data_IF_269368296250
#
_entry.id   IF_269368296250
#
_cell.length_a   1.000
_cell.length_b   1.000
_cell.length_c   1.000
_cell.angle_alpha   90.00
_cell.angle_beta   90.00
_cell.angle_gamma   90.00
#
_symmetry.space_group_name_H-M   'P 1'
#
loop_
_entity.id
_entity.type
_entity.pdbx_description
1 polymer ?
#
# COMPACT_ATOMS: atom_id res chain seq x y z
N UNK A 1 8.47 2.55 12.46
CA UNK A 1 7.02 2.90 11.28
C UNK A 1 6.12 3.40 11.42
N UNK A 2 4.98 4.19 11.39
CA UNK A 2 3.80 4.60 11.30
C UNK A 2 2.92 3.74 10.42
N UNK A 3 1.82 3.06 10.43
CA UNK A 3 0.41 2.56 9.47
C UNK A 3 0.03 3.40 9.61
N UNK A 4 -0.55 4.10 8.26
CA UNK A 4 -1.47 4.86 8.20
C UNK A 4 -2.91 4.69 7.69
N UNK A 5 -4.15 4.83 8.54
CA UNK A 5 -5.44 4.38 8.33
C UNK A 5 -5.94 5.78 7.74
N UNK A 6 -6.52 5.23 6.09
CA UNK A 6 -6.98 6.43 5.27
C UNK A 6 -8.00 6.09 4.57
N UNK A 7 -8.43 7.68 3.68
CA UNK A 7 -9.86 7.10 3.58
C UNK A 7 -9.51 6.45 1.96
N UNK A 8 -9.59 5.43 1.82
CA UNK A 8 -9.88 4.49 0.33
C UNK A 8 -10.68 5.10 -0.64
N UNK A 9 -10.69 4.88 -1.71
CA UNK A 9 -11.65 4.78 -2.74
C UNK A 9 -10.82 3.86 -4.17
N UNK A 10 -12.24 3.02 -4.37
CA UNK A 10 -11.77 1.83 -5.18
C UNK A 10 -13.16 1.93 -6.82
N UNK A 11 -12.82 1.23 -7.66
CA UNK A 11 -14.64 0.92 -8.66
C UNK A 11 -14.37 -0.48 -8.09
N UNK A 12 -15.79 -0.77 -6.80
CA UNK A 12 -16.43 -2.08 -6.87
C UNK A 12 -16.65 -2.00 -5.04
N UNK A 13 -17.23 -3.27 -4.71
CA UNK A 13 -17.63 -3.60 -3.24
C UNK A 13 -16.70 -3.74 -2.44
N UNK A 14 -16.67 -3.25 -0.94
CA UNK A 14 -15.81 -3.82 0.19
C UNK A 14 -14.48 -2.82 -0.10
N UNK A 15 -14.67 -1.70 -0.13
CA UNK A 15 -13.13 -0.91 0.32
C UNK A 15 -13.12 -1.19 2.42
N UNK A 16 -13.90 -1.50 2.88
CA UNK A 16 -13.36 -2.08 4.13
C UNK A 16 -12.60 -2.87 4.40
N UNK A 17 -12.87 -3.84 3.30
CA UNK A 17 -11.78 -5.35 3.48
C UNK A 17 -10.93 -5.18 3.34
N UNK A 18 -10.39 -4.15 2.62
CA UNK A 18 -8.76 -3.58 2.25
C UNK A 18 -8.39 -3.11 3.74
N UNK A 19 -8.79 -2.52 4.67
CA UNK A 19 -8.50 -2.12 5.81
C UNK A 19 -8.93 -3.09 6.86
N UNK A 20 -9.56 -4.59 6.61
CA UNK A 20 -9.98 -5.43 7.74
C UNK A 20 -8.98 -5.91 8.19
N UNK A 21 -8.66 -6.71 9.75
CA UNK A 21 -7.27 -7.46 9.55
C UNK A 21 -7.72 -9.16 9.22
N UNK A 22 -9.12 -9.32 9.30
CA UNK A 22 -9.28 -10.64 8.30
C UNK A 22 -8.99 -10.56 6.87
N UNK A 23 -7.75 -11.15 6.50
CA UNK A 23 -7.52 -11.78 5.53
C UNK A 23 -8.22 -12.62 4.44
N UNK A 24 -9.40 -13.42 5.03
CA UNK A 24 -10.98 -14.51 4.26
C UNK A 24 -11.48 -13.11 3.52
N UNK A 25 -11.66 -11.72 3.62
CA UNK A 25 -12.66 -11.20 3.33
C UNK A 25 -11.41 -10.47 2.18
N UNK A 26 -12.03 -10.08 0.94
CA UNK A 26 -11.36 -8.87 -0.14
C UNK A 26 -12.25 -8.38 -0.54
N UNK A 27 -11.66 -7.27 -1.19
CA UNK A 27 -12.02 -6.45 -1.99
C UNK A 27 -12.06 -6.74 -3.61
N UNK A 28 -13.10 -6.87 -4.21
CA UNK A 28 -13.05 -7.36 -5.75
C UNK A 28 -13.26 -6.42 -6.56
N UNK A 29 -12.38 -6.17 -7.83
CA UNK A 29 -12.74 -4.98 -8.48
C UNK A 29 -14.25 -5.51 -9.69
N UNK A 30 -14.51 -4.65 -9.84
CA UNK A 30 -15.66 -4.80 -10.95
C UNK A 30 -15.25 -3.39 -11.47
N UNK A 31 -15.06 -3.96 -13.14
CA UNK A 31 -15.03 -3.11 -14.30
C UNK A 31 -13.99 -3.78 -15.47
N UNK A 32 -13.84 -2.54 -16.35
CA UNK A 32 -12.38 -3.05 -17.12
C UNK A 32 -11.13 -2.63 -16.54
N UNK A 33 -10.02 -3.32 -16.94
CA UNK A 33 -8.73 -3.11 -16.62
C UNK A 33 -8.34 -1.33 -17.11
N UNK A 34 -7.27 -0.69 -16.33
CA UNK A 34 -6.51 -1.25 -15.36
C UNK A 34 -7.17 -0.82 -13.96
N UNK A 35 -7.64 -1.48 -13.43
CA UNK A 35 -8.51 -1.72 -11.67
C UNK A 35 -7.91 -1.11 -10.98
N UNK A 36 -8.11 0.14 -10.60
CA UNK A 36 -7.88 0.86 -9.31
C UNK A 36 -8.26 1.31 -8.27
N UNK A 37 -7.29 1.08 -7.34
CA UNK A 37 -7.73 1.71 -5.74
C UNK A 37 -6.85 2.77 -5.38
N UNK A 38 -7.17 3.81 -5.21
CA UNK A 38 -7.10 4.76 -4.82
C UNK A 38 -6.81 5.90 -3.36
N UNK A 39 -5.74 5.68 -2.94
CA UNK A 39 -5.41 6.03 -1.00
C UNK A 39 -5.14 7.63 -0.93
N UNK A 40 -5.89 8.59 -0.50
CA UNK A 40 -5.87 9.97 -0.41
C UNK A 40 -5.64 10.38 1.12
N UNK A 41 -4.60 10.83 1.34
CA UNK A 41 -4.18 11.58 2.37
C UNK A 41 -4.47 13.27 2.80
N UNK A 42 -4.69 13.48 3.84
CA UNK A 42 -5.74 15.04 3.81
C UNK A 42 -4.19 15.89 3.52
N UNK A 43 -3.41 15.89 3.37
CA UNK A 43 -1.54 16.87 3.77
C UNK A 43 -0.65 15.68 2.83
N UNK A 44 0.29 16.51 2.39
CA UNK A 44 1.44 16.13 2.37
C UNK A 44 1.74 14.79 3.44
N UNK A 45 1.91 13.79 2.65
CA UNK A 45 2.39 12.59 4.01
C UNK A 45 3.70 11.82 3.48
N UNK A 46 4.87 11.98 4.43
CA UNK A 46 5.80 11.20 4.12
C UNK A 46 5.60 9.70 3.81
N UNK A 47 5.87 9.19 3.08
CA UNK A 47 5.41 7.77 2.55
C UNK A 47 6.93 6.41 2.53
N UNK A 48 6.96 5.38 3.01
CA UNK A 48 8.11 4.75 2.90
C UNK A 48 7.40 3.50 2.03
N UNK A 49 6.67 2.69 2.57
CA UNK A 49 6.26 1.54 1.82
C UNK A 49 4.85 1.46 1.77
N UNK A 50 4.25 0.43 0.65
CA UNK A 50 2.81 0.31 0.46
C UNK A 50 3.29 -1.50 0.73
N UNK A 51 2.45 -1.95 1.69
CA UNK A 51 2.48 -3.46 1.93
C UNK A 51 0.62 -3.56 1.23
N UNK A 52 0.58 -4.96 0.55
CA UNK A 52 -0.45 -5.80 0.00
C UNK A 52 -0.46 -6.85 0.08
N UNK A 53 -1.74 -8.04 1.01
CA UNK A 53 -1.82 -9.29 1.46
C UNK A 53 -2.76 -9.79 -0.36
N UNK A 54 -1.83 -10.42 -0.94
CA UNK A 54 -2.09 -11.36 -2.02
C UNK A 54 -2.35 -12.76 -0.98
N UNK A 55 -2.92 -13.85 -2.06
CA UNK A 55 -3.21 -15.29 -1.95
C UNK A 55 -3.14 -15.63 -3.00
N UNK A 56 -2.37 -16.20 -3.84
CA UNK A 56 -2.42 -16.91 -5.58
C UNK A 56 -3.19 -17.66 -5.20
N UNK A 57 -2.82 -19.04 -4.04
CA UNK A 57 -3.45 -20.45 -3.92
C UNK A 57 -4.87 -20.60 -3.98
N UNK A 58 -5.13 -18.98 -3.13
CA UNK A 58 -6.80 -19.33 -3.14
C UNK A 58 -7.89 -18.18 -3.91
N UNK A 59 -6.76 -17.49 -4.57
CA UNK A 59 -7.64 -16.31 -5.59
C UNK A 59 -7.42 -16.70 -7.28
N UNK A 60 -5.94 -17.40 -7.69
CA UNK A 60 -5.48 -17.95 -8.49
C UNK A 60 -5.65 -16.85 -10.17
N UNK A 61 -6.42 -16.74 -10.68
CA UNK A 61 -6.92 -15.76 -11.62
C UNK A 61 -6.95 -14.24 -11.36
N UNK A 62 -7.79 -14.32 -9.87
CA UNK A 62 -8.08 -13.28 -9.32
C UNK A 62 -6.68 -12.23 -8.62
N UNK A 63 -5.61 -13.18 -8.67
CA UNK A 63 -4.63 -12.44 -8.36
C UNK A 63 -3.65 -12.02 -9.15
N UNK A 64 -3.53 -10.21 -8.67
CA UNK A 64 -2.39 -9.78 -9.81
C UNK A 64 -0.70 -10.24 -9.92
N UNK A 65 -0.95 -9.97 -11.10
CA UNK A 65 0.42 -10.49 -11.56
C UNK A 65 1.44 -9.23 -12.09
N UNK A 66 1.03 -7.75 -12.19
CA UNK A 66 1.36 -6.60 -12.27
C UNK A 66 0.86 -5.57 -11.68
N UNK A 67 1.13 -4.61 -11.28
CA UNK A 67 0.79 -3.32 -10.62
C UNK A 67 1.54 -2.21 -11.11
N UNK A 68 0.97 -0.83 -11.08
CA UNK A 68 1.69 0.42 -10.66
C UNK A 68 1.15 1.18 -10.20
N UNK A 69 2.54 1.52 -9.17
CA UNK A 69 1.97 2.47 -7.81
C UNK A 69 2.29 3.54 -8.68
N UNK A 70 1.64 4.80 -8.62
CA UNK A 70 1.90 6.37 -8.96
C UNK A 70 1.33 6.74 -7.23
N UNK A 71 2.51 8.09 -7.45
CA UNK A 71 2.51 9.04 -6.16
C UNK A 71 2.14 10.30 -6.88
N UNK A 72 1.14 11.32 -6.47
CA UNK A 72 0.78 12.54 -6.50
C UNK A 72 0.66 13.92 -5.45
N UNK A 73 0.66 14.74 -5.82
CA UNK A 73 -0.08 16.28 -5.26
C UNK A 73 -1.71 15.87 -5.29
N UNK A 74 -2.24 15.68 -6.30
CA UNK A 74 -3.62 15.03 -6.43
C UNK A 74 -3.91 14.13 -7.39
N UNK A 75 -5.46 13.86 -7.58
CA UNK A 75 -5.54 12.41 -8.44
C UNK A 75 -5.21 12.91 -10.09
N UNK A 76 -4.60 14.27 -10.84
CA UNK A 76 -4.98 14.98 -11.71
C UNK A 76 -3.19 14.61 -12.14
N UNK A 77 -2.76 15.37 -10.81
CA UNK A 77 -1.09 14.88 -11.31
C UNK A 77 -0.24 13.97 -10.00
N UNK A 78 -0.33 13.04 -11.26
CA UNK A 78 0.39 11.65 -10.50
C UNK A 78 1.49 11.87 -11.17
N UNK A 79 2.74 10.77 -10.84
CA UNK A 79 4.24 10.43 -11.31
C UNK A 79 4.11 9.73 -12.67
N UNK A 80 5.49 9.20 -13.10
CA UNK A 80 5.24 8.08 -13.88
C UNK A 80 5.22 6.62 -13.66
N UNK A 81 4.89 6.60 -12.26
CA UNK A 81 4.57 5.11 -11.89
C UNK A 81 5.53 4.01 -11.63
N UNK A 82 5.53 3.49 -11.02
CA UNK A 82 6.49 2.36 -10.35
C UNK A 82 5.98 0.76 -10.80
N UNK A 83 6.38 0.43 -11.78
CA UNK A 83 5.66 -0.96 -11.96
C UNK A 83 6.06 -2.19 -11.30
N UNK A 84 5.49 -2.93 -10.66
CA UNK A 84 5.99 -4.20 -9.82
C UNK A 84 4.93 -4.82 -10.03
N UNK A 85 5.68 -6.53 -10.64
CA UNK A 85 6.09 -7.61 -10.75
C UNK A 85 5.62 -8.77 -9.63
N UNK A 86 4.60 -9.47 -9.29
CA UNK A 86 4.26 -10.27 -8.58
C UNK A 86 4.31 -11.52 -9.38
N UNK A 87 4.85 -12.91 -8.64
CA UNK A 87 4.84 -14.31 -8.95
C UNK A 87 4.33 -15.40 -8.02
N UNK A 88 3.06 -15.95 -8.34
CA UNK A 88 2.03 -15.98 -7.20
C UNK A 88 2.71 -15.96 -6.08
N UNK A 89 2.10 -14.40 -5.99
CA UNK A 89 2.59 -14.04 -4.34
C UNK A 89 1.36 -14.80 -3.35
N UNK A 90 2.10 -15.13 -2.32
CA UNK A 90 1.24 -15.76 -1.21
C UNK A 90 1.72 -14.90 0.07
N UNK A 91 1.05 -14.02 0.77
CA UNK A 91 1.28 -13.38 1.97
C UNK A 91 1.38 -11.89 1.49
N UNK A 92 2.08 -11.19 2.49
CA UNK A 92 2.26 -9.61 2.46
C UNK A 92 3.00 -9.50 1.31
N UNK A 93 3.10 -8.85 0.30
CA UNK A 93 3.85 -7.82 -0.37
C UNK A 93 4.33 -6.54 -0.23
N UNK A 94 5.60 -6.45 -0.08
CA UNK A 94 6.09 -4.73 0.32
C UNK A 94 6.68 -4.26 -0.84
N UNK A 95 6.43 -3.28 -1.06
CA UNK A 95 6.54 -2.16 -2.12
C UNK A 95 7.11 -1.26 -1.71
N UNK A 96 8.75 -0.48 -2.21
CA UNK A 96 9.53 0.02 -1.84
C UNK A 96 8.95 1.31 -1.98
N UNK A 97 8.54 2.32 -1.80
CA UNK A 97 8.35 3.36 -2.54
C UNK A 97 9.14 4.97 -1.81
N UNK A 98 10.00 4.71 -1.43
CA UNK A 98 11.06 5.73 -0.96
C UNK A 98 12.09 5.87 -2.43
N UNK A 99 12.44 6.99 -2.13
CA UNK A 99 13.50 7.96 -3.31
C UNK A 99 14.80 6.72 -3.55
N UNK A 100 14.50 6.78 -4.51
CA UNK A 100 15.60 4.97 -5.45
C UNK A 100 17.03 5.83 -5.02
N UNK A 101 17.52 7.50 -4.86
CA UNK A 101 18.56 8.21 -5.56
C UNK A 101 18.85 8.03 -3.76
N UNK A 102 18.21 8.70 -2.95
CA UNK A 102 18.08 9.15 -1.46
C UNK A 102 17.75 8.34 -0.34
N UNK A 103 17.01 7.28 -0.90
CA UNK A 103 16.71 5.85 0.21
C UNK A 103 15.73 6.95 1.43
N UNK A 104 15.05 8.50 1.04
CA UNK A 104 14.18 8.76 1.81
C UNK A 104 12.82 8.84 1.77
N UNK A 105 11.84 8.90 2.63
CA UNK A 105 10.54 8.60 2.46
C UNK A 105 10.08 9.53 1.36
N UNK A 106 9.34 9.11 -0.05
CA UNK A 106 8.44 9.94 -0.97
C UNK A 106 7.84 10.39 0.00
N UNK A 107 6.78 11.95 -1.11
CA UNK A 107 6.37 12.66 -0.04
C UNK A 107 4.72 12.51 -1.19
N UNK A 108 3.51 12.81 -0.51
CA UNK A 108 2.80 12.43 -1.83
C UNK A 108 1.26 12.50 -1.08
N UNK A 109 0.10 13.45 -1.42
CA UNK A 109 -0.99 13.40 -0.94
C UNK A 109 -2.10 12.48 -1.80
N UNK A 110 -2.04 11.66 -2.99
CA UNK A 110 -2.44 10.54 -3.46
C UNK A 110 -1.67 9.43 -3.61
N UNK A 111 -1.78 8.05 -3.63
CA UNK A 111 -0.94 7.32 -4.21
C UNK A 111 -1.98 6.39 -4.45
N UNK A 112 -2.24 5.94 -6.36
CA UNK A 112 -2.81 5.03 -6.60
C UNK A 112 -2.17 3.97 -7.60
N UNK A 113 -2.78 3.14 -6.79
CA UNK A 113 -2.29 1.50 -7.34
C UNK A 113 -3.13 0.67 -8.42
N UNK A 114 -2.58 0.75 -9.76
CA UNK A 114 -3.52 0.29 -10.68
C UNK A 114 -2.90 -1.18 -10.86
N UNK A 115 -3.95 -1.83 -11.55
CA UNK A 115 -3.99 -3.55 -11.29
C UNK A 115 -4.51 -3.47 -13.01
N UNK A 116 -2.71 -3.73 -13.63
CA UNK A 116 -2.68 -3.66 -15.01
C UNK A 116 -2.98 -4.80 -15.94
N UNK A 117 -2.69 -6.05 -15.14
CA UNK A 117 -2.59 -7.70 -15.23
C UNK A 117 -3.09 -8.54 -13.96
N UNK A 118 -3.67 -9.14 -14.38
CA UNK A 118 -3.68 -10.35 -13.47
C UNK A 118 -3.28 -12.03 -14.12
N UNK A 119 -3.14 -13.01 -12.88
CA UNK A 119 -2.47 -14.20 -13.72
C UNK A 119 -3.67 -14.89 -14.29
N UNK A 120 -2.96 -16.24 -15.32
CA UNK A 120 -3.95 -16.47 -15.58
C UNK A 120 -4.95 -15.49 -16.91
N UNK A 121 -4.69 -14.57 -16.91
CA UNK A 121 -5.02 -13.47 -17.67
C UNK A 121 -6.79 -13.57 -17.03
N UNK A 122 -6.97 -13.24 -15.80
CA UNK A 122 -8.00 -13.39 -15.07
C UNK A 122 -8.59 -11.67 -15.40
N UNK A 123 -9.87 -11.57 -15.26
CA UNK A 123 -10.58 -10.27 -15.44
C UNK A 123 -10.60 -9.05 -14.39
N UNK A 124 -11.12 -9.69 -13.06
CA UNK A 124 -11.26 -9.54 -11.68
C UNK A 124 -10.17 -9.74 -11.07
N UNK A 125 -9.89 -8.52 -9.64
CA UNK A 125 -9.15 -8.78 -9.15
C UNK A 125 -9.30 -8.93 -7.72
N UNK A 126 -8.90 -9.60 -6.63
CA UNK A 126 -8.92 -10.02 -5.48
C UNK A 126 -7.64 -9.25 -4.71
N UNK A 127 -8.23 -8.06 -3.68
CA UNK A 127 -6.82 -7.45 -2.89
C UNK A 127 -7.76 -7.58 -1.57
N UNK A 128 -6.44 -8.66 -0.90
CA UNK A 128 -7.33 -8.95 0.50
C UNK A 128 -7.16 -7.76 1.83
N UNK A 129 -5.81 -7.21 1.44
CA UNK A 129 -5.15 -6.23 2.87
C UNK A 129 -4.47 -5.12 1.73
N UNK A 130 -5.04 -3.66 1.98
CA UNK A 130 -3.71 -2.83 2.25
C UNK A 130 -3.23 -2.00 3.60
N UNK A 131 -1.72 -2.02 3.57
CA UNK A 131 -1.59 -1.05 4.30
C UNK A 131 -0.25 0.22 3.90
N UNK A 132 -0.39 1.08 4.10
CA UNK A 132 0.80 2.82 3.98
C UNK A 132 1.50 2.80 5.32
N UNK A 133 2.38 2.23 4.94
CA UNK A 133 4.03 2.72 5.90
C UNK A 133 5.09 4.08 5.83
N UNK A 134 4.44 4.70 7.28
CA UNK A 134 5.91 5.96 7.03
C UNK A 134 6.46 5.97 8.18
N UNK A 135 7.89 6.65 8.31
CA UNK A 135 8.26 7.82 9.11
C UNK A 135 7.35 7.51 10.53
N UNK A 136 8.55 7.16 11.77
CA UNK A 136 7.62 7.54 13.02
C UNK A 136 7.67 9.03 13.34
N UNK A 137 8.76 9.75 13.04
CA UNK A 137 8.70 11.31 12.86
C UNK A 137 8.64 11.90 11.45
N UNK A 138 7.73 12.28 11.28
CA UNK A 138 7.50 13.35 9.85
C UNK A 138 8.30 14.51 10.11
N UNK A 139 9.01 14.95 9.23
CA UNK A 139 10.09 15.73 9.04
C UNK A 139 9.74 17.48 9.29
N UNK A 140 8.35 17.14 8.96
CA UNK A 140 7.73 18.59 8.16
C UNK A 140 6.32 18.64 9.40
N UNK A 141 5.95 18.09 10.70
CA UNK A 141 5.12 18.27 11.34
C UNK A 141 5.74 19.21 12.71
N UNK A 142 5.44 20.37 12.27
CA UNK A 142 5.38 21.22 13.39
C UNK A 142 3.94 21.66 13.65
N UNK A 143 3.59 20.49 15.18
CA UNK A 143 2.43 21.39 15.65
C UNK A 143 1.08 21.32 15.49
N UNK A 144 0.86 19.74 15.09
CA UNK A 144 -1.12 19.22 15.10
C UNK A 144 -1.00 18.46 16.17
N UNK A 145 -1.87 18.84 17.10
CA UNK A 145 -2.43 17.42 17.99
C UNK A 145 -3.46 16.80 16.85
N UNK A 146 -3.34 15.40 15.95
CA UNK A 146 -4.24 14.89 15.71
C UNK A 146 -4.99 13.88 16.10
N UNK A 147 -6.06 14.67 16.05
CA UNK A 147 -7.39 13.57 16.35
C UNK A 147 -7.48 12.46 15.00
N UNK A 148 -6.41 11.16 14.98
CA UNK A 148 -6.63 10.88 14.07
C UNK A 148 -5.92 9.81 15.43
N UNK A 149 -7.22 8.58 15.12
CA UNK A 149 -7.12 7.06 16.29
C UNK A 149 -5.27 6.80 16.44
N UNK A 150 -4.84 6.84 17.74
CA UNK A 150 -3.71 6.81 18.08
C UNK A 150 -2.84 6.48 17.41
N UNK A 151 -1.64 6.69 16.94
CA UNK A 151 -0.58 6.84 16.14
C UNK A 151 0.23 5.38 16.54
N UNK A 152 -0.33 4.24 16.44
CA UNK A 152 0.06 2.91 16.62
C UNK A 152 1.69 3.13 16.46
N UNK A 153 2.60 2.51 17.03
CA UNK A 153 4.35 2.13 16.67
C UNK A 153 3.80 0.68 15.62
N UNK A 154 4.67 0.42 14.75
CA UNK A 154 4.55 -0.75 13.89
C UNK A 154 4.14 -2.06 15.02
N UNK A 155 4.62 -2.14 16.17
CA UNK A 155 4.67 -2.97 17.15
C UNK A 155 3.36 -3.38 17.81
N UNK A 156 2.28 -2.19 17.68
CA UNK A 156 1.19 -2.51 18.57
C UNK A 156 0.21 -2.55 17.08
N UNK A 157 0.72 -3.08 15.65
CA UNK A 157 -0.14 -3.69 14.47
C UNK A 157 -0.03 -4.65 14.62
N UNK A 158 -0.39 -6.12 14.49
CA UNK A 158 0.04 -7.35 13.96
C UNK A 158 0.21 -7.61 12.55
N UNK A 159 1.56 -7.11 12.32
CA UNK A 159 2.24 -7.51 10.91
C UNK A 159 2.78 -8.86 11.41
N UNK A 160 2.38 -9.83 10.40
CA UNK A 160 2.79 -10.77 10.47
C UNK A 160 4.55 -10.77 10.12
N UNK A 161 5.48 -12.10 10.34
CA UNK A 161 6.71 -12.46 10.47
C UNK A 161 6.73 -12.49 8.94
N UNK A 162 6.97 -11.46 8.22
CA UNK A 162 7.63 -11.32 6.56
C UNK A 162 9.38 -11.28 6.94
N UNK A 163 10.29 -12.47 6.75
CA UNK A 163 11.63 -12.39 6.73
C UNK A 163 11.98 -10.92 6.49
N UNK A 164 11.82 -10.62 5.66
CA UNK A 164 12.33 -9.52 4.84
C UNK A 164 12.15 -8.28 5.74
N UNK A 165 10.69 -7.86 6.41
CA UNK A 165 10.24 -6.68 6.95
C UNK A 165 11.45 -6.81 8.01
N UNK A 166 11.83 -7.58 9.45
CA UNK A 166 12.47 -7.30 10.11
C UNK A 166 13.88 -6.61 9.29
N UNK A 167 14.53 -6.83 8.46
CA UNK A 167 16.09 -6.29 7.55
C UNK A 167 15.49 -5.43 6.87
N UNK A 168 14.02 -5.03 6.26
CA UNK A 168 13.87 -3.67 5.88
C UNK A 168 13.65 -2.37 6.53
N UNK A 169 12.77 -2.98 7.34
CA UNK A 169 13.20 -2.08 9.51
C UNK A 169 14.19 -1.58 9.90
N UNK A 170 15.09 -2.57 10.02
CA UNK A 170 16.67 -2.52 10.56
C UNK A 170 17.52 -1.69 9.47
N UNK A 171 16.97 -2.15 8.23
CA UNK A 171 17.81 -0.84 7.29
C UNK A 171 17.33 0.55 7.31
N UNK A 172 15.68 0.61 7.64
CA UNK A 172 14.87 2.18 7.84
C UNK A 172 15.66 2.84 9.09
N UNK A 173 15.90 2.32 10.28
CA UNK A 173 16.59 2.26 11.72
C UNK A 173 17.78 2.65 11.49
N UNK A 174 18.90 1.84 10.64
CA UNK A 174 20.00 2.41 10.24
C UNK A 174 20.91 3.76 9.87
N UNK A 175 19.94 4.67 9.18
CA UNK A 175 19.42 5.65 8.84
C UNK A 175 19.89 6.82 9.33
N UNK A 176 20.97 7.28 10.25
CA UNK A 176 21.25 8.34 10.78
C UNK A 176 21.74 9.50 9.81
#
# INVERSE_FOLDING_TARGET
MVCYCVSMVSEGNGIHELLHDSVDKYWQSDGPQPHTVTIEFPRKTDICFVMMYLDFKNDESYTPSKIIVHLGSSLVHLDDGLPVEFNEPTGWQLIDLRSRRTNRPSRAMVIQIQVVHNHQNGRDTHIRHIRVLGPNRSRFISHARLHIGRPGSVEDFMLPPVPELNKLISSCMAIR
#
